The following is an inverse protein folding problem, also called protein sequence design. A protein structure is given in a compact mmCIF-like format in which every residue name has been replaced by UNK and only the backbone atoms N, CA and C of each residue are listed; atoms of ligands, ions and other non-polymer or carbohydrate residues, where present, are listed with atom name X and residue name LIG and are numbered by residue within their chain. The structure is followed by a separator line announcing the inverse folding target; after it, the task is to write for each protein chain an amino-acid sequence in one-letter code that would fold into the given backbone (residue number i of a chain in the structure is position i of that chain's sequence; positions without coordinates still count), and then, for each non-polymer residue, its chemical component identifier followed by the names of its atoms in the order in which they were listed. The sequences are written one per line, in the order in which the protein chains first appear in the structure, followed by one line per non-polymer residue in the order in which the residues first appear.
data_IF_967069864835
#
_entry.id   IF_967069864835
#
_cell.length_a   1.000
_cell.length_b   1.000
_cell.length_c   1.000
_cell.angle_alpha   90.00
_cell.angle_beta   90.00
_cell.angle_gamma   90.00
#
_symmetry.space_group_name_H-M   'P 1'
#
loop_
_entity.id
_entity.type
_entity.pdbx_description
1 polymer ?
#
# COMPACT_ATOMS: atom_id res chain seq x y z
N UNK A 1 -9.28 5.98 -27.71
CA UNK A 1 -9.51 4.99 -26.32
C UNK A 1 -10.18 5.31 -25.04
N UNK A 2 -10.75 4.90 -24.88
CA UNK A 2 -11.92 5.17 -23.71
C UNK A 2 -11.22 5.40 -22.48
N UNK A 3 -12.29 6.53 -21.81
CA UNK A 3 -11.49 7.23 -20.13
C UNK A 3 -11.43 6.00 -19.56
N UNK A 4 -10.51 6.15 -18.66
CA UNK A 4 -10.33 4.99 -17.47
C UNK A 4 -11.45 5.12 -16.42
N UNK A 5 -12.12 3.58 -16.19
CA UNK A 5 -13.40 3.76 -15.20
C UNK A 5 -12.73 4.08 -13.63
N UNK A 6 -14.17 5.05 -13.54
CA UNK A 6 -13.96 5.92 -12.11
C UNK A 6 -13.95 4.58 -10.88
N UNK A 7 -13.03 4.62 -10.02
CA UNK A 7 -13.25 4.01 -8.52
C UNK A 7 -14.56 3.81 -8.11
N UNK A 8 -14.80 2.43 -7.96
CA UNK A 8 -16.46 1.72 -6.86
C UNK A 8 -16.84 2.93 -6.09
N UNK A 9 -15.63 3.63 -5.27
CA UNK A 9 -15.76 4.19 -4.08
C UNK A 9 -16.44 6.17 -4.83
N UNK A 10 -15.89 6.47 -6.19
CA UNK A 10 -15.73 7.20 -6.49
C UNK A 10 -17.47 7.33 -7.37
N UNK A 11 -17.46 6.40 -7.45
CA UNK A 11 -19.13 5.88 -8.45
C UNK A 11 -20.06 6.05 -7.40
N UNK A 12 -19.83 5.41 -6.11
CA UNK A 12 -21.06 6.00 -4.54
C UNK A 12 -21.11 7.39 -4.32
N UNK A 13 -19.74 7.93 -4.21
CA UNK A 13 -20.22 9.28 -3.93
C UNK A 13 -20.83 10.23 -4.81
N UNK A 14 -20.92 9.79 -5.98
CA UNK A 14 -21.21 10.93 -6.95
C UNK A 14 -22.63 9.93 -7.69
N UNK A 15 -23.37 9.43 -6.49
CA UNK A 15 -24.99 8.94 -6.81
C UNK A 15 -25.20 7.30 -8.15
N UNK A 16 -24.03 6.66 -8.01
CA UNK A 16 -23.79 5.30 -9.51
C UNK A 16 -24.21 6.22 -10.96
N UNK A 17 -23.79 6.88 -11.42
CA UNK A 17 -24.30 7.74 -12.43
C UNK A 17 -23.83 6.86 -13.51
N UNK A 18 -23.04 5.64 -13.16
CA UNK A 18 -23.36 4.46 -14.74
C UNK A 18 -24.82 3.68 -14.29
N UNK A 19 -25.30 3.28 -13.62
CA UNK A 19 -26.42 2.97 -12.89
C UNK A 19 -26.41 1.21 -12.94
N UNK A 20 -25.32 1.09 -13.28
CA UNK A 20 -24.70 -0.27 -13.29
C UNK A 20 -24.52 -0.53 -11.10
N UNK A 21 -24.91 -2.20 -11.07
CA UNK A 21 -25.14 -2.83 -9.96
C UNK A 21 -23.44 -2.43 -9.23
N UNK A 22 -23.40 -1.76 -8.15
CA UNK A 22 -22.29 -2.15 -7.10
C UNK A 22 -21.68 -2.93 -6.45
N UNK A 23 -20.60 -3.72 -6.62
CA UNK A 23 -20.44 -4.55 -5.39
C UNK A 23 -20.44 -3.84 -4.02
N UNK A 24 -21.46 -4.87 -2.80
CA UNK A 24 -21.62 -4.56 -1.31
C UNK A 24 -20.74 -3.62 -0.52
N UNK A 25 -21.02 -2.86 -0.11
CA UNK A 25 -19.86 -2.62 0.87
C UNK A 25 -19.00 -3.68 2.12
N UNK A 26 -19.75 -4.40 2.28
CA UNK A 26 -19.29 -5.40 2.85
C UNK A 26 -18.37 -6.45 2.34
N UNK A 27 -18.48 -6.76 1.21
CA UNK A 27 -17.30 -7.52 0.99
C UNK A 27 -15.49 -7.26 1.16
N UNK A 28 -15.63 -7.20 2.66
CA UNK A 28 -14.07 -7.49 3.14
C UNK A 28 -13.28 -8.38 2.35
N UNK A 29 -12.73 -8.05 1.10
CA UNK A 29 -12.32 -9.49 1.17
C UNK A 29 -10.54 -9.17 2.39
N UNK A 30 -10.32 -10.05 3.38
CA UNK A 30 -9.47 -10.29 3.94
C UNK A 30 -8.34 -10.60 2.80
N UNK A 31 -7.40 -9.87 2.43
CA UNK A 31 -6.00 -10.03 1.63
C UNK A 31 -5.65 -11.28 3.04
N UNK A 32 -4.39 -12.50 2.47
CA UNK A 32 -4.08 -13.51 3.17
C UNK A 32 -2.83 -12.50 3.78
N UNK A 33 -2.50 -11.74 4.78
CA UNK A 33 -1.77 -10.63 5.34
C UNK A 33 -0.69 -11.95 5.95
N UNK A 34 0.15 -11.24 5.95
CA UNK A 34 1.60 -11.84 6.87
C UNK A 34 2.70 -11.26 6.17
N UNK A 35 4.03 -11.16 7.36
CA UNK A 35 5.33 -10.90 6.73
C UNK A 35 5.82 -11.96 6.06
N UNK A 36 6.83 -11.37 5.00
CA UNK A 36 7.37 -12.23 3.91
C UNK A 36 8.77 -11.78 3.68
N UNK A 37 9.60 -12.54 3.64
CA UNK A 37 11.19 -11.95 3.53
C UNK A 37 10.44 -11.34 2.30
N UNK A 38 11.83 -10.33 2.10
CA UNK A 38 12.28 -9.46 0.71
C UNK A 38 12.61 -10.74 -0.08
N UNK A 39 12.40 -10.07 -1.94
CA UNK A 39 12.40 -11.45 -2.52
C UNK A 39 13.82 -11.27 -2.68
N UNK A 40 14.97 -10.24 -2.92
CA UNK A 40 16.29 -10.13 -3.18
C UNK A 40 16.59 -9.44 -1.79
N UNK A 41 17.65 -9.13 -1.93
CA UNK A 41 18.53 -8.70 -0.72
C UNK A 41 19.03 -7.36 -0.64
N UNK A 42 18.43 -6.33 0.28
CA UNK A 42 17.77 -5.08 0.66
C UNK A 42 18.80 -4.67 1.16
N UNK A 43 19.32 -2.91 0.95
CA UNK A 43 20.14 -1.94 1.86
C UNK A 43 19.64 -1.77 2.74
N UNK A 44 19.94 -1.04 3.73
CA UNK A 44 19.60 -0.49 5.31
C UNK A 44 18.15 0.22 5.13
N UNK A 45 18.16 0.77 4.28
CA UNK A 45 16.73 2.16 3.92
C UNK A 45 16.00 1.04 3.53
N UNK A 46 15.98 0.11 2.31
CA UNK A 46 14.90 -0.30 1.67
C UNK A 46 14.45 -1.91 3.15
N UNK A 47 15.45 -2.30 3.40
CA UNK A 47 15.48 -3.33 4.31
C UNK A 47 14.36 -2.50 5.57
N UNK A 48 14.50 -1.44 6.36
CA UNK A 48 13.88 -0.47 7.31
C UNK A 48 12.67 -0.13 6.52
N UNK A 49 12.41 -0.05 4.86
CA UNK A 49 11.20 0.18 4.49
C UNK A 49 10.20 -0.75 4.47
N UNK A 50 11.05 -1.76 4.31
CA UNK A 50 10.08 -3.22 4.03
C UNK A 50 9.63 -3.61 5.50
N UNK A 51 10.26 -3.86 6.71
CA UNK A 51 9.86 -4.07 7.77
C UNK A 51 8.82 -3.34 8.35
N UNK A 52 8.63 -1.82 7.76
CA UNK A 52 8.26 -0.79 8.27
C UNK A 52 6.78 -1.15 7.86
N UNK A 53 7.04 -1.16 6.75
CA UNK A 53 5.56 -1.84 5.82
C UNK A 53 4.89 -2.73 6.33
N UNK A 54 5.58 -4.18 6.73
CA UNK A 54 4.97 -5.67 7.23
C UNK A 54 4.23 -5.04 8.81
N UNK A 55 4.92 -4.27 9.33
CA UNK A 55 4.88 -4.06 10.86
C UNK A 55 3.97 -2.91 11.15
N UNK A 56 3.72 -2.15 10.28
CA UNK A 56 2.74 -1.04 10.56
C UNK A 56 1.24 -1.22 9.19
N UNK A 57 1.77 -1.58 8.35
CA UNK A 57 1.21 -1.81 6.86
C UNK A 57 0.13 -2.92 6.84
N UNK A 58 -0.64 -3.24 8.23
CA UNK A 58 -1.50 -4.46 8.29
C UNK A 58 -2.53 -4.06 7.76
N UNK A 59 -2.99 -4.59 6.60
CA UNK A 59 -4.15 -5.30 5.98
C UNK A 59 -4.58 -5.07 4.16
N UNK A 60 -3.75 -4.30 3.85
CA UNK A 60 -3.93 -3.68 2.01
C UNK A 60 -2.68 -4.06 1.44
N UNK A 61 -1.49 -4.29 2.14
CA UNK A 61 -1.03 -4.95 1.11
C UNK A 61 -0.54 -6.41 1.18
N UNK A 62 -0.76 -7.05 -0.20
CA UNK A 62 -0.86 -8.20 -0.15
C UNK A 62 0.51 -8.51 -0.76
N UNK A 63 0.99 -9.67 0.04
CA UNK A 63 2.33 -10.65 0.28
C UNK A 63 2.39 -11.34 -1.23
N UNK A 64 1.30 -11.57 -1.50
CA UNK A 64 0.94 -11.98 -3.08
C UNK A 64 1.19 -11.29 -4.44
N UNK A 65 0.21 -9.95 -4.37
CA UNK A 65 0.43 -9.35 -5.90
C UNK A 65 1.43 -8.28 -5.35
N UNK A 66 1.57 -7.67 -4.43
CA UNK A 66 2.21 -5.87 -3.64
C UNK A 66 3.51 -6.26 -3.66
N UNK A 67 4.11 -7.50 -3.45
CA UNK A 67 5.73 -8.25 -2.85
C UNK A 67 6.68 -7.45 -4.12
N UNK A 68 6.40 -7.91 -5.27
CA UNK A 68 7.42 -7.67 -6.39
C UNK A 68 7.72 -5.80 -6.72
N UNK A 69 6.18 -5.40 -6.91
CA UNK A 69 6.52 -3.66 -6.46
C UNK A 69 6.84 -3.08 -5.59
N UNK A 70 6.74 -3.80 -4.18
CA UNK A 70 6.79 -3.00 -3.04
C UNK A 70 8.69 -3.72 -3.02
N UNK A 71 9.12 -4.23 -3.41
CA UNK A 71 10.75 -4.92 -3.91
C UNK A 71 11.09 -3.56 -4.26
N UNK A 72 10.76 -3.69 -5.87
CA UNK A 72 11.61 -2.22 -6.52
C UNK A 72 11.55 -1.25 -5.83
N UNK A 73 10.44 -0.74 -5.07
CA UNK A 73 10.30 0.73 -4.36
C UNK A 73 11.36 0.47 -3.03
N UNK A 74 11.25 -0.97 -2.38
CA UNK A 74 12.70 -0.29 -1.61
C UNK A 74 13.70 -0.90 -2.14
N UNK A 75 14.23 -1.16 -3.26
CA UNK A 75 15.64 -1.25 -4.02
C UNK A 75 16.05 0.25 -4.56
N UNK A 76 14.74 1.32 -4.46
CA UNK A 76 15.08 2.56 -5.21
C UNK A 76 15.62 3.75 -4.02
N UNK A 77 14.89 3.12 -2.58
CA UNK A 77 14.85 3.49 -1.19
C UNK A 77 17.02 3.26 -1.03
N UNK A 78 17.06 2.38 -1.32
CA UNK A 78 18.48 2.13 -1.35
C UNK A 78 19.37 3.09 -2.55
N UNK A 79 19.49 3.00 -3.20
CA UNK A 79 19.40 3.73 -4.66
C UNK A 79 19.60 4.98 -4.39
N UNK A 80 18.32 5.84 -3.53
CA UNK A 80 18.72 7.18 -2.94
C UNK A 80 19.59 7.23 -2.49
N UNK A 81 19.54 6.29 -0.85
CA UNK A 81 20.83 6.96 -0.23
C UNK A 81 22.30 6.64 -0.99
N UNK A 82 22.86 6.00 -1.29
CA UNK A 82 23.64 5.96 -2.65
C UNK A 82 24.04 6.97 -3.14
N UNK A 83 23.05 7.66 -4.05
CA UNK A 83 22.95 9.14 -4.74
C UNK A 83 23.31 10.18 -4.09
N UNK A 84 22.52 10.14 -2.73
CA UNK A 84 23.06 11.21 -1.42
C UNK A 84 24.50 11.00 -1.13
N UNK A 85 25.16 10.53 -0.74
CA UNK A 85 26.44 10.09 -0.47
C UNK A 85 27.17 10.66 -1.63
N UNK A 86 26.81 10.05 -2.79
CA UNK A 86 27.86 10.06 -4.24
C UNK A 86 27.44 11.79 -4.31
N UNK A 87 26.24 12.68 -4.42
CA UNK A 87 25.97 13.73 -4.14
C UNK A 87 26.95 14.67 -3.44
N UNK A 88 26.61 14.19 -2.28
CA UNK A 88 27.33 14.63 -1.16
C UNK A 88 29.32 14.53 -1.55
N UNK A 89 29.47 13.40 -1.82
CA UNK A 89 31.03 13.57 -2.39
C UNK A 89 31.49 14.65 -3.75
N UNK A 90 30.71 14.80 -4.35
CA UNK A 90 30.89 15.46 -5.31
C UNK A 90 29.73 16.61 -5.66
N UNK A 91 29.38 17.81 -4.83
CA UNK A 91 28.58 18.75 -4.44
C UNK A 91 28.63 19.61 -5.67
N UNK A 92 29.47 19.77 -6.75
CA UNK A 92 29.80 20.59 -7.97
C UNK A 92 28.84 19.56 -9.12
N UNK A 93 28.65 18.24 -8.93
CA UNK A 93 28.04 17.46 -10.29
C UNK A 93 26.66 17.85 -9.89
N UNK A 94 26.13 18.91 -10.33
CA UNK A 94 24.51 19.39 -10.43
C UNK A 94 23.51 17.98 -11.17
N UNK A 95 24.41 17.12 -12.12
CA UNK A 95 23.86 15.98 -12.39
C UNK A 95 23.05 15.03 -11.47
N UNK A 96 24.15 14.82 -10.31
CA UNK A 96 23.73 13.66 -9.36
C UNK A 96 22.68 14.48 -8.50
N UNK A 97 22.28 15.43 -8.58
CA UNK A 97 21.28 16.19 -7.70
C UNK A 97 19.76 16.01 -8.50
N UNK A 98 20.07 16.53 -9.86
CA UNK A 98 18.84 16.08 -10.63
C UNK A 98 18.59 14.55 -10.60
N UNK A 99 19.58 13.48 -10.89
CA UNK A 99 19.02 12.40 -10.66
C UNK A 99 18.25 12.03 -9.40
N UNK A 100 18.79 12.08 -8.23
CA UNK A 100 18.31 12.42 -7.07
C UNK A 100 16.76 12.78 -7.20
N UNK A 101 16.82 13.93 -7.36
CA UNK A 101 15.53 14.67 -7.42
C UNK A 101 14.30 13.72 -8.37
N UNK A 102 15.14 13.02 -9.43
CA UNK A 102 13.99 12.31 -10.06
C UNK A 102 13.61 11.46 -9.82
N UNK A 103 14.88 10.33 -8.91
CA UNK A 103 14.35 9.52 -8.38
C UNK A 103 13.40 9.77 -7.04
N UNK A 104 13.38 10.67 -6.44
CA UNK A 104 12.68 11.10 -5.28
C UNK A 104 11.28 11.03 -5.89
N UNK A 105 11.28 12.23 -7.00
CA UNK A 105 9.66 11.95 -7.67
C UNK A 105 8.95 10.76 -7.92
N UNK A 106 9.83 9.71 -8.22
CA UNK A 106 9.75 8.28 -8.61
C UNK A 106 9.39 7.48 -7.78
N UNK A 107 9.91 7.40 -6.47
CA UNK A 107 10.00 7.17 -5.28
C UNK A 107 8.09 7.32 -4.81
N UNK A 108 8.34 8.77 -4.54
CA UNK A 108 7.07 9.04 -3.92
C UNK A 108 5.75 8.73 -5.07
N UNK A 109 5.56 9.08 -6.15
CA UNK A 109 4.67 8.31 -6.96
C UNK A 109 4.28 6.66 -6.42
N UNK A 110 5.13 5.92 -6.35
CA UNK A 110 5.58 4.12 -6.23
C UNK A 110 4.70 4.36 -5.13
N UNK A 111 5.25 5.01 -3.83
CA UNK A 111 4.42 4.96 -2.62
C UNK A 111 3.05 5.31 -2.52
N UNK A 112 3.30 6.02 -3.31
CA UNK A 112 1.56 6.83 -3.62
C UNK A 112 0.58 5.64 -4.56
N UNK A 113 1.29 4.90 -4.96
CA UNK A 113 0.53 3.79 -5.90
C UNK A 113 0.36 2.45 -5.03
N UNK A 114 1.29 2.29 -4.24
CA UNK A 114 1.42 1.41 -2.74
C UNK A 114 0.40 1.43 -2.06
N UNK A 115 -0.28 2.83 -1.83
CA UNK A 115 -1.22 3.48 -0.51
C UNK A 115 -0.67 3.26 0.50
N UNK A 116 0.73 3.94 0.46
CA UNK A 116 1.45 4.15 1.97
C UNK A 116 0.89 5.47 3.07
N UNK A 117 0.40 6.43 1.98
CA UNK A 117 -0.20 7.60 2.64
C UNK A 117 -1.79 7.41 3.22
N UNK A 118 -2.01 7.75 3.95
CA UNK A 118 -3.81 8.26 4.16
C UNK A 118 -4.41 8.59 3.35
N UNK A 119 -3.94 9.45 2.46
CA UNK A 119 -4.67 10.29 1.44
C UNK A 119 -4.81 9.27 0.30
N UNK A 120 -3.71 8.38 -0.05
CA UNK A 120 -3.91 7.45 -1.38
C UNK A 120 -4.36 6.79 -1.54
N UNK A 121 -4.27 6.19 0.59
CA UNK A 121 -5.53 5.03 0.71
C UNK A 121 -6.94 5.57 0.18
N UNK A 122 -7.75 6.34 0.74
CA UNK A 122 -8.58 7.28 0.91
C UNK A 122 -9.01 6.78 -1.04
N UNK A 123 -7.99 7.62 -1.79
CA UNK A 123 -8.07 7.13 -3.18
C UNK A 123 -8.31 6.10 -3.63
N UNK A 124 -7.77 5.02 -3.20
CA UNK A 124 -7.91 3.79 -3.67
C UNK A 124 -8.88 3.08 -2.89
N UNK A 125 -9.97 3.28 -2.20
CA UNK A 125 -11.05 2.80 -1.47
C UNK A 125 -10.90 1.73 -0.29
N UNK A 126 -9.47 1.81 -0.05
CA UNK A 126 -8.73 0.33 1.00
C UNK A 126 -9.07 1.82 2.56
N UNK A 127 -9.46 2.78 2.56
CA UNK A 127 -10.09 3.63 3.66
C UNK A 127 -11.29 2.89 4.50
N UNK A 128 -12.26 2.21 3.55
CA UNK A 128 -13.23 1.39 4.54
C UNK A 128 -13.36 0.18 4.77
N UNK A 129 -11.78 -0.27 4.29
CA UNK A 129 -11.80 -1.94 4.54
C UNK A 129 -11.43 -2.22 6.03
N UNK A 130 -10.52 -0.85 6.70
CA UNK A 130 -10.19 -0.87 8.28
C UNK A 130 -11.46 -0.83 9.31
N UNK A 131 -12.82 -0.91 9.16
CA UNK A 131 -13.47 -0.64 9.72
C UNK A 131 -13.98 -2.00 10.20
N UNK A 132 -14.00 -3.52 9.55
CA UNK A 132 -14.28 -4.31 10.99
C UNK A 132 -13.44 -4.34 12.12
N UNK A 133 -14.12 -3.59 12.98
CA UNK A 133 -13.50 -3.56 13.99
C UNK A 133 -13.48 -4.69 15.08
N UNK A 134 -12.38 -4.75 16.29
CA UNK A 134 -12.65 -5.61 17.22
C UNK A 134 -14.00 -6.32 18.03
N UNK A 135 -15.12 -5.61 17.47
CA UNK A 135 -16.37 -5.74 17.43
C UNK A 135 -16.84 -7.16 16.89
N UNK A 136 -16.73 -7.38 15.55
CA UNK A 136 -16.80 -8.58 14.75
C UNK A 136 -16.45 -9.79 15.37
N UNK A 137 -14.95 -9.55 15.66
CA UNK A 137 -14.31 -10.51 16.14
C UNK A 137 -14.81 -11.23 17.42
N UNK A 138 -15.45 -10.32 18.16
CA UNK A 138 -16.22 -10.56 19.51
C UNK A 138 -17.77 -11.08 19.34
N UNK A 139 -18.00 -10.24 17.94
CA UNK A 139 -19.22 -11.13 17.78
C UNK A 139 -19.01 -12.91 17.05
N UNK A 140 -18.66 -12.93 16.23
CA UNK A 140 -17.61 -14.46 15.58
C UNK A 140 -17.73 -14.88 17.10
N UNK A 141 -16.88 -14.65 17.94
CA UNK A 141 -17.06 -15.25 18.89
C UNK A 141 -17.95 -16.02 19.59
N UNK A 142 -19.03 -14.99 20.17
CA UNK A 142 -20.78 -14.84 20.68
C UNK A 142 -21.11 -16.08 19.96
N UNK A 143 -21.22 -15.93 18.65
CA UNK A 143 -22.04 -16.85 17.47
C UNK A 143 -21.48 -18.31 17.69
N UNK A 144 -20.33 -18.67 18.12
CA UNK A 144 -19.47 -20.04 18.13
C UNK A 144 -20.18 -20.50 18.94
N UNK A 145 -19.76 -19.69 20.37
CA UNK A 145 -19.73 -19.95 21.55
C UNK A 145 -21.09 -20.65 21.88
N UNK A 146 -22.41 -20.03 21.18
CA UNK A 146 -23.92 -20.04 21.54
C UNK A 146 -24.30 -20.81 20.57
N UNK A 147 -23.75 -21.30 19.41
CA UNK A 147 -24.09 -23.07 19.08
C UNK A 147 -23.41 -23.95 19.36
N UNK A 148 -22.51 -24.32 20.17
CA UNK A 148 -21.50 -25.12 21.31
C UNK A 148 -22.52 -25.70 22.17
N UNK A 149 -23.81 -24.47 22.59
CA UNK A 149 -24.57 -24.35 24.08
C UNK A 149 -26.12 -24.86 23.59
N UNK A 150 -25.85 -25.61 22.07
CA UNK A 150 -27.72 -25.96 21.85
C UNK A 150 -27.27 -27.34 22.09
#
# INVERSE_FOLDING_TARGET
MGRPAKPVEQKRLIGNPGKRPLPAESATIALPGGYTDPLRPLGDAGQKLWDSIYAKGELWISSRTDTEFLQMVCEQQDRRLWLMERAQADPENWRLFRQLHDLEVMIANNMGRLGLTPADRTKLGYAEVKARSKLEQLQDKWEKNGKLAS
#
